data_IF_819263056493
#
_entry.id   IF_819263056493
#
_cell.length_a   1.000
_cell.length_b   1.000
_cell.length_c   1.000
_cell.angle_alpha   90.00
_cell.angle_beta   90.00
_cell.angle_gamma   90.00
#
_symmetry.space_group_name_H-M   'P 1'
#
loop_
_entity.id
_entity.type
_entity.pdbx_description
1 polymer ?
#
# COMPACT_ATOMS: atom_id res chain seq x y z
N UNK A 1 -19.70 -31.14 -55.20
CA UNK A 1 -19.39 -31.88 -54.46
C UNK A 1 -19.08 -32.10 -52.87
N UNK A 2 -20.04 -32.27 -52.75
CA UNK A 2 -19.60 -33.21 -51.08
C UNK A 2 -19.20 -32.86 -50.14
N UNK A 3 -19.36 -32.83 -48.68
CA UNK A 3 -20.43 -33.45 -48.55
C UNK A 3 -20.86 -33.24 -47.17
N UNK A 4 -22.17 -33.94 -46.84
CA UNK A 4 -22.61 -33.69 -45.08
C UNK A 4 -22.15 -34.68 -44.03
N UNK A 5 -21.94 -34.03 -42.65
CA UNK A 5 -21.90 -35.20 -41.60
C UNK A 5 -22.91 -34.07 -40.54
N UNK A 6 -23.92 -34.74 -40.21
CA UNK A 6 -24.61 -35.61 -39.11
C UNK A 6 -23.97 -35.96 -37.77
N UNK A 7 -24.29 -35.33 -36.70
CA UNK A 7 -24.12 -35.55 -35.76
C UNK A 7 -25.57 -36.05 -35.17
N UNK A 8 -25.97 -37.09 -34.69
CA UNK A 8 -27.57 -37.56 -33.85
C UNK A 8 -27.02 -37.57 -32.56
N UNK A 9 -28.22 -37.15 -31.42
CA UNK A 9 -27.66 -37.02 -29.95
C UNK A 9 -29.50 -37.01 -29.47
N UNK A 10 -29.83 -38.46 -29.25
CA UNK A 10 -30.96 -38.55 -28.56
C UNK A 10 -31.33 -38.01 -27.04
N UNK A 11 -31.70 -37.53 -26.40
CA UNK A 11 -32.13 -38.00 -25.43
C UNK A 11 -33.88 -37.72 -24.94
N UNK A 12 -34.50 -39.17 -24.68
CA UNK A 12 -35.57 -38.98 -24.65
C UNK A 12 -35.83 -38.58 -22.72
N UNK A 13 -36.68 -37.90 -22.45
CA UNK A 13 -38.14 -38.70 -21.58
C UNK A 13 -39.24 -37.94 -21.29
N UNK A 14 -40.20 -38.33 -21.33
CA UNK A 14 -41.49 -38.26 -21.21
C UNK A 14 -42.21 -37.65 -19.59
N UNK A 15 -42.86 -36.80 -19.84
CA UNK A 15 -43.52 -36.85 -18.63
C UNK A 15 -44.77 -35.50 -18.95
N UNK A 16 -45.97 -36.18 -19.10
CA UNK A 16 -47.63 -35.84 -19.15
C UNK A 16 -48.10 -34.96 -17.64
N UNK A 17 -48.50 -33.66 -18.08
CA UNK A 17 -49.26 -33.09 -16.76
C UNK A 17 -49.42 -31.73 -17.43
N UNK A 18 -50.78 -32.32 -18.47
CA UNK A 18 -52.31 -31.54 -18.00
C UNK A 18 -52.35 -29.76 -17.96
N UNK A 19 -52.90 -29.16 -18.91
CA UNK A 19 -53.98 -28.72 -19.21
C UNK A 19 -54.65 -27.38 -18.25
N UNK A 20 -54.61 -26.16 -19.30
CA UNK A 20 -56.16 -25.32 -19.18
C UNK A 20 -55.65 -24.32 -20.28
N UNK A 21 -55.88 -23.66 -20.97
CA UNK A 21 -56.09 -22.77 -22.26
C UNK A 21 -57.38 -21.94 -22.36
N UNK A 22 -56.34 -20.44 -21.53
CA UNK A 22 -57.01 -19.25 -21.69
C UNK A 22 -56.31 -17.79 -21.50
N UNK A 23 -55.94 -17.40 -22.60
CA UNK A 23 -57.25 -16.37 -23.35
C UNK A 23 -55.94 -15.23 -23.67
N UNK A 24 -56.27 -14.86 -24.84
CA UNK A 24 -55.50 -14.02 -25.68
C UNK A 24 -55.94 -12.73 -24.90
N UNK A 25 -54.23 -11.22 -24.98
CA UNK A 25 -54.66 -10.17 -25.54
C UNK A 25 -53.49 -9.23 -25.42
N UNK A 26 -52.84 -8.66 -26.39
CA UNK A 26 -51.96 -8.10 -26.12
C UNK A 26 -52.11 -6.64 -25.86
N UNK A 27 -50.95 -5.97 -25.66
CA UNK A 27 -49.95 -4.76 -26.80
C UNK A 27 -48.82 -5.20 -26.25
N UNK A 28 -47.76 -5.23 -27.00
CA UNK A 28 -47.03 -4.01 -28.07
C UNK A 28 -46.82 -2.87 -27.53
N UNK A 29 -45.32 -3.19 -26.55
CA UNK A 29 -44.68 -1.87 -27.04
C UNK A 29 -43.38 -1.93 -27.44
N UNK A 30 -43.11 -1.42 -28.38
CA UNK A 30 -41.41 -1.16 -29.44
C UNK A 30 -40.59 -0.57 -28.16
N UNK A 31 -39.98 -1.07 -28.20
CA UNK A 31 -38.61 -0.87 -27.22
C UNK A 31 -37.08 -0.84 -27.72
N UNK A 32 -36.82 -0.17 -28.99
CA UNK A 32 -35.49 -0.61 -29.50
C UNK A 32 -34.57 0.47 -28.24
N UNK A 33 -33.70 -0.55 -27.94
CA UNK A 33 -32.50 0.59 -27.01
C UNK A 33 -30.99 -0.39 -27.27
N UNK A 34 -30.44 0.26 -28.26
CA UNK A 34 -29.27 -0.01 -28.76
C UNK A 34 -28.28 -0.12 -27.24
N UNK A 35 -27.42 -1.08 -27.01
CA UNK A 35 -26.79 -1.38 -25.66
C UNK A 35 -25.51 -0.64 -26.41
N UNK A 36 -25.26 0.62 -26.56
CA UNK A 36 -24.11 1.22 -26.75
C UNK A 36 -22.92 0.89 -25.25
N UNK A 37 -21.87 -0.19 -26.55
CA UNK A 37 -20.97 0.34 -26.30
C UNK A 37 -20.15 0.74 -25.51
N UNK A 38 -20.00 1.12 -24.18
CA UNK A 38 -19.14 1.71 -23.28
C UNK A 38 -17.82 1.58 -22.30
N UNK A 39 -16.98 0.79 -22.79
CA UNK A 39 -16.00 0.45 -22.47
C UNK A 39 -14.87 1.49 -22.61
N UNK A 40 -15.07 2.85 -21.60
CA UNK A 40 -14.44 3.84 -20.76
C UNK A 40 -13.56 2.89 -19.96
N UNK A 41 -13.05 2.14 -20.46
CA UNK A 41 -12.00 1.79 -19.26
C UNK A 41 -10.93 2.98 -19.08
N UNK A 42 -11.41 4.00 -18.09
CA UNK A 42 -11.12 5.01 -17.36
C UNK A 42 -9.74 4.42 -17.03
N UNK A 43 -8.58 4.99 -17.97
CA UNK A 43 -6.95 5.04 -17.49
C UNK A 43 -6.80 5.77 -16.32
N UNK A 44 -7.36 5.68 -15.68
CA UNK A 44 -7.29 6.46 -14.23
C UNK A 44 -6.35 5.41 -13.24
N UNK A 45 -6.34 4.01 -13.38
CA UNK A 45 -5.86 2.67 -12.43
C UNK A 45 -4.45 2.82 -12.47
N UNK A 46 -3.74 3.43 -13.42
CA UNK A 46 -2.27 3.86 -13.72
C UNK A 46 -1.69 4.27 -12.43
N UNK A 47 -2.29 5.61 -12.12
CA UNK A 47 -2.13 6.72 -11.17
C UNK A 47 -2.31 6.56 -9.88
N UNK A 48 -3.72 5.60 -9.27
CA UNK A 48 -3.78 5.37 -8.15
C UNK A 48 -3.32 4.03 -7.19
N UNK A 49 -1.61 3.26 -7.94
CA UNK A 49 -0.96 2.99 -7.35
C UNK A 49 -0.46 3.48 -5.93
N UNK A 50 -0.39 4.88 -5.59
CA UNK A 50 -0.32 5.45 -4.45
C UNK A 50 -1.44 5.53 -4.05
N UNK A 51 -2.57 5.06 -3.12
CA UNK A 51 -3.65 5.11 -2.42
C UNK A 51 -2.88 6.15 -1.45
N UNK A 52 -4.05 6.36 -0.41
CA UNK A 52 -3.10 7.85 0.80
C UNK A 52 -2.62 6.87 1.88
N UNK A 53 -1.09 7.02 1.24
CA UNK A 53 0.07 6.50 1.82
C UNK A 53 0.24 7.53 2.87
N UNK A 54 0.10 6.66 4.10
CA UNK A 54 1.08 7.63 5.44
C UNK A 54 1.69 8.96 4.60
N UNK A 55 1.69 10.38 4.79
CA UNK A 55 3.12 10.79 4.30
C UNK A 55 4.22 10.62 4.95
N UNK A 56 5.31 10.30 4.32
CA UNK A 56 6.38 10.03 4.96
C UNK A 56 7.08 11.26 6.04
N UNK A 57 7.21 10.97 6.86
CA UNK A 57 7.37 11.80 8.35
C UNK A 57 9.11 11.39 8.96
N UNK A 58 9.53 11.86 9.82
CA UNK A 58 10.56 11.26 10.88
C UNK A 58 9.24 10.91 11.92
N UNK A 59 9.95 9.48 12.47
CA UNK A 59 9.27 8.52 13.40
C UNK A 59 10.08 8.58 14.57
N UNK A 60 9.46 8.64 15.73
CA UNK A 60 10.59 8.03 16.75
C UNK A 60 9.86 6.58 17.22
N UNK A 61 11.70 5.71 17.38
CA UNK A 61 11.16 4.29 17.33
C UNK A 61 11.68 3.79 18.61
N UNK A 62 11.53 3.01 18.94
CA UNK A 62 12.02 2.26 20.43
C UNK A 62 13.15 1.15 19.94
N UNK A 63 14.32 1.77 20.57
CA UNK A 63 15.31 0.52 20.53
C UNK A 63 15.77 0.42 21.54
N UNK A 64 15.38 -0.07 22.47
CA UNK A 64 15.75 -0.22 24.03
C UNK A 64 16.94 0.66 24.96
N UNK A 65 17.79 0.17 25.85
CA UNK A 65 18.67 1.14 26.24
C UNK A 65 19.45 1.81 24.92
N UNK A 66 19.70 2.67 25.25
CA UNK A 66 21.08 3.26 24.60
C UNK A 66 22.07 4.56 25.70
N UNK A 67 23.28 3.93 25.31
CA UNK A 67 24.16 4.66 26.87
C UNK A 67 24.81 5.78 26.12
N UNK A 68 25.04 5.87 25.08
CA UNK A 68 26.03 7.25 24.30
C UNK A 68 25.32 7.16 22.94
N UNK A 69 26.35 8.09 22.48
CA UNK A 69 26.15 8.39 20.81
C UNK A 69 27.14 7.32 19.56
N UNK A 70 27.76 6.92 20.60
CA UNK A 70 28.42 5.91 19.49
C UNK A 70 27.73 4.36 19.71
N UNK A 71 26.60 3.90 20.76
CA UNK A 71 26.06 3.03 20.97
C UNK A 71 25.03 2.85 19.72
N UNK A 72 24.08 4.18 19.67
CA UNK A 72 22.78 4.91 19.20
C UNK A 72 23.48 4.51 17.69
N UNK A 73 24.66 5.04 16.83
CA UNK A 73 25.25 4.76 15.85
C UNK A 73 25.21 3.39 15.53
N UNK A 74 25.55 2.79 16.44
CA UNK A 74 25.51 0.85 15.86
C UNK A 74 23.77 0.80 15.95
N UNK A 75 23.27 1.14 16.78
CA UNK A 75 21.32 0.46 16.98
C UNK A 75 20.73 1.38 16.45
N UNK A 76 21.07 2.48 15.90
CA UNK A 76 19.40 3.33 15.38
C UNK A 76 19.51 2.76 13.68
N UNK A 77 20.44 2.82 13.61
CA UNK A 77 20.60 2.07 11.87
C UNK A 77 19.28 0.54 11.68
N UNK A 78 20.08 -0.09 12.60
CA UNK A 78 19.09 -1.45 12.53
C UNK A 78 17.98 -1.03 12.86
N UNK A 79 17.38 -0.25 14.03
CA UNK A 79 15.86 -0.08 14.57
C UNK A 79 15.10 0.57 13.00
N UNK A 80 16.29 1.46 12.39
CA UNK A 80 15.48 2.08 11.37
C UNK A 80 15.06 1.38 10.03
N UNK A 81 16.22 0.59 9.42
CA UNK A 81 16.18 -0.14 8.08
C UNK A 81 15.30 -1.16 7.87
N UNK A 82 14.30 -2.06 8.83
CA UNK A 82 13.27 -3.05 8.73
C UNK A 82 12.26 -1.86 7.95
N UNK A 83 12.33 -0.95 8.02
CA UNK A 83 10.88 0.64 8.55
C UNK A 83 11.18 0.89 7.00
N UNK A 84 12.40 0.54 6.29
CA UNK A 84 12.77 1.11 4.76
C UNK A 84 12.74 2.83 5.47
N UNK A 85 13.79 3.34 6.57
CA UNK A 85 14.02 4.36 6.62
C UNK A 85 14.89 4.51 7.00
N UNK A 86 16.11 5.93 7.30
CA UNK A 86 17.66 5.93 7.54
C UNK A 86 17.42 6.74 8.94
N UNK A 87 18.16 6.23 9.64
CA UNK A 87 18.39 7.04 11.07
C UNK A 87 19.11 8.44 10.71
N UNK A 88 18.60 9.67 11.30
CA UNK A 88 19.34 10.36 10.77
C UNK A 88 20.12 11.16 11.91
N UNK A 89 20.47 10.58 12.92
CA UNK A 89 21.62 10.86 13.83
C UNK A 89 21.09 11.28 15.22
N UNK A 90 19.48 11.94 15.00
CA UNK A 90 19.03 11.59 16.49
C UNK A 90 18.29 10.80 17.15
N UNK A 91 18.24 10.86 18.49
CA UNK A 91 17.99 9.94 19.38
C UNK A 91 18.32 10.85 21.01
N UNK A 92 17.30 10.18 21.88
CA UNK A 92 16.83 10.24 22.78
C UNK A 92 16.57 9.09 23.89
N UNK A 93 17.02 9.30 25.66
CA UNK A 93 16.66 8.48 25.75
C UNK A 93 14.91 9.16 27.14
N UNK A 94 14.27 7.78 26.68
CA UNK A 94 12.22 8.23 27.47
C UNK A 94 12.76 7.28 28.97
N UNK A 95 13.16 6.73 29.01
CA UNK A 95 13.91 5.96 30.58
C UNK A 95 15.38 5.70 30.37
N UNK A 96 15.68 6.94 31.60
CA UNK A 96 17.01 6.26 31.81
C UNK A 96 17.12 4.75 32.26
N UNK A 97 18.11 4.22 31.74
CA UNK A 97 18.91 2.59 31.60
C UNK A 97 17.80 1.93 31.16
N UNK A 98 16.74 2.23 30.60
CA UNK A 98 15.95 1.24 30.71
C UNK A 98 15.35 1.17 28.98
N UNK A 99 15.11 2.77 28.13
CA UNK A 99 14.91 2.77 26.98
C UNK A 99 14.83 3.67 26.32
N UNK A 100 15.47 4.09 24.67
CA UNK A 100 15.52 5.09 24.44
C UNK A 100 14.96 4.82 22.88
N UNK A 101 14.72 5.79 22.16
CA UNK A 101 14.00 6.07 20.95
C UNK A 101 15.20 6.67 19.97
N UNK A 102 15.11 6.19 18.53
CA UNK A 102 15.91 6.57 17.54
C UNK A 102 14.67 7.21 16.78
N UNK A 103 15.52 8.23 16.05
CA UNK A 103 14.82 9.12 14.86
C UNK A 103 14.89 8.87 13.93
N UNK A 104 13.74 8.15 13.26
CA UNK A 104 13.90 7.20 11.64
C UNK A 104 13.38 8.72 10.71
N UNK A 105 13.71 9.00 9.69
CA UNK A 105 13.61 9.95 8.84
C UNK A 105 13.82 9.00 7.58
N UNK A 106 12.32 9.63 6.27
CA UNK A 106 11.82 8.87 5.26
C UNK A 106 13.66 9.13 4.54
N UNK A 107 13.75 7.73 3.30
CA UNK A 107 14.69 7.68 2.48
C UNK A 107 14.12 8.62 1.19
N UNK A 108 15.74 9.15 1.16
CA UNK A 108 15.69 10.36 -0.16
C UNK A 108 14.78 9.15 -1.35
N UNK A 109 14.01 8.94 -2.06
CA UNK A 109 14.06 8.74 -3.47
C UNK A 109 15.12 8.50 -4.20
N UNK A 110 15.41 6.67 -4.76
CA UNK A 110 16.64 6.65 -5.60
C UNK A 110 16.60 6.32 -7.26
N UNK A 111 17.56 7.34 -7.78
CA UNK A 111 17.14 7.46 -8.90
C UNK A 111 17.82 5.90 -10.07
N UNK A 112 17.09 5.25 -10.49
CA UNK A 112 17.27 3.81 -10.99
C UNK A 112 17.69 4.08 -12.52
N UNK A 113 18.42 3.35 -13.01
CA UNK A 113 18.88 3.19 -14.68
C UNK A 113 17.67 2.12 -15.13
N UNK A 114 16.86 2.86 -16.35
CA UNK A 114 16.00 2.02 -16.57
C UNK A 114 15.84 1.77 -18.78
N UNK A 115 17.12 1.97 -19.05
CA UNK A 115 17.11 1.53 -20.57
C UNK A 115 16.69 2.80 -21.06
N UNK A 116 16.75 3.12 -22.45
CA UNK A 116 15.83 4.03 -23.54
C UNK A 116 14.68 4.49 -22.71
N UNK A 117 13.96 5.43 -22.39
CA UNK A 117 12.79 5.52 -22.27
C UNK A 117 12.52 6.49 -23.11
N UNK A 118 11.03 6.39 -24.38
CA UNK A 118 11.01 7.04 -25.30
C UNK A 118 9.49 7.78 -25.60
N UNK A 119 8.80 7.93 -24.29
CA UNK A 119 7.91 8.43 -23.63
C UNK A 119 7.29 8.68 -22.53
N UNK A 120 6.39 9.07 -22.02
CA UNK A 120 5.67 8.99 -20.88
C UNK A 120 4.70 7.73 -20.70
N UNK A 121 4.26 7.28 -22.07
CA UNK A 121 3.51 6.41 -21.40
C UNK A 121 4.69 4.92 -21.52
N UNK A 122 5.41 5.12 -22.12
CA UNK A 122 6.58 4.13 -21.98
C UNK A 122 7.05 4.30 -20.93
N UNK A 123 7.47 5.35 -19.89
CA UNK A 123 7.65 5.15 -18.40
C UNK A 123 6.86 4.99 -17.82
N UNK A 124 5.47 4.75 -18.13
CA UNK A 124 4.55 4.17 -17.32
C UNK A 124 4.05 2.73 -17.01
N UNK A 125 4.96 2.32 -18.43
CA UNK A 125 4.90 0.55 -17.96
C UNK A 125 6.11 0.41 -17.69
N UNK A 126 7.11 0.90 -18.08
CA UNK A 126 9.09 1.13 -17.78
C UNK A 126 9.58 0.66 -16.37
N UNK A 127 8.53 2.16 -15.52
CA UNK A 127 9.23 2.61 -14.50
C UNK A 127 8.88 1.80 -13.27
N UNK A 128 7.27 1.46 -13.30
CA UNK A 128 7.06 0.43 -12.25
C UNK A 128 7.58 -0.95 -12.33
N UNK A 129 7.97 -1.33 -13.30
CA UNK A 129 8.86 -2.74 -13.22
C UNK A 129 10.48 -2.46 -12.90
N UNK A 130 11.18 -1.41 -13.11
CA UNK A 130 12.49 -0.64 -12.80
C UNK A 130 12.21 -0.27 -11.40
N UNK A 131 11.70 0.34 -11.11
CA UNK A 131 11.35 0.03 -9.03
C UNK A 131 11.22 -1.00 -8.82
N UNK A 132 9.92 -1.87 -8.57
CA UNK A 132 10.06 -3.05 -8.37
C UNK A 132 11.25 -4.12 -8.30
N UNK A 133 12.11 -4.06 -8.90
CA UNK A 133 13.48 -4.81 -9.64
C UNK A 133 14.71 -4.15 -9.18
N UNK A 134 14.30 -3.09 -8.28
CA UNK A 134 15.43 -2.29 -7.66
C UNK A 134 15.10 -2.41 -6.40
N UNK A 135 14.18 -2.68 -5.21
CA UNK A 135 13.97 -2.73 -4.08
C UNK A 135 12.22 -3.33 -4.40
N UNK A 136 11.93 -3.97 -3.47
CA UNK A 136 10.31 -4.61 -3.24
C UNK A 136 9.76 -3.44 -2.41
N UNK A 137 10.57 -2.91 -1.27
CA UNK A 137 10.47 -1.63 -0.66
C UNK A 137 10.32 0.00 -1.54
N UNK A 138 10.21 -0.20 -2.20
CA UNK A 138 10.42 1.13 -3.66
C UNK A 138 8.97 0.73 -4.78
N UNK A 139 8.30 2.14 -5.04
CA UNK A 139 7.77 2.03 -5.75
C UNK A 139 8.11 3.58 -6.69
N UNK A 140 7.89 3.31 -8.09
CA UNK A 140 7.53 4.38 -8.71
C UNK A 140 6.99 5.76 -8.31
N UNK A 141 7.62 7.22 -8.41
CA UNK A 141 6.48 7.95 -8.00
C UNK A 141 5.97 8.81 -9.02
N UNK A 142 6.23 8.43 -10.39
CA UNK A 142 6.02 9.27 -11.53
C UNK A 142 6.87 10.32 -11.97
N UNK A 143 7.73 10.34 -11.77
CA UNK A 143 9.12 11.01 -12.21
C UNK A 143 10.38 10.32 -12.84
N UNK A 144 10.82 10.45 -14.05
CA UNK A 144 11.62 9.58 -15.03
C UNK A 144 12.23 11.10 -15.62
N UNK A 145 13.14 11.45 -16.35
CA UNK A 145 14.12 11.73 -17.05
C UNK A 145 15.16 11.05 -17.88
N UNK A 146 15.62 11.68 -19.38
CA UNK A 146 16.28 11.36 -19.93
C UNK A 146 17.61 11.43 -19.78
N UNK A 147 18.56 10.79 -18.92
CA UNK A 147 19.77 11.26 -19.16
C UNK A 147 21.12 11.34 -20.22
N UNK A 148 20.75 10.38 -21.22
CA UNK A 148 21.40 10.02 -22.32
C UNK A 148 20.10 10.14 -23.29
N UNK A 149 20.46 10.87 -24.14
CA UNK A 149 18.78 11.06 -25.15
C UNK A 149 19.52 9.81 -26.56
N UNK A 150 18.29 9.07 -26.48
CA UNK A 150 17.65 7.78 -27.14
C UNK A 150 18.98 6.34 -26.65
N UNK A 151 19.51 6.30 -25.53
CA UNK A 151 20.34 5.25 -24.93
C UNK A 151 19.54 4.71 -23.45
N UNK A 152 20.13 6.19 -22.89
CA UNK A 152 19.78 5.52 -21.10
C UNK A 152 18.57 7.15 -20.46
N UNK A 153 17.58 6.49 -20.06
CA UNK A 153 16.66 7.18 -18.96
C UNK A 153 16.59 6.77 -17.92
N UNK A 154 15.98 7.31 -16.81
CA UNK A 154 16.38 7.11 -15.31
C UNK A 154 14.59 7.16 -14.95
N UNK A 155 14.00 6.30 -13.60
CA UNK A 155 12.75 5.91 -12.77
C UNK A 155 13.14 6.66 -11.35
N UNK A 156 12.36 7.39 -11.18
CA UNK A 156 12.74 7.86 -9.89
C UNK A 156 11.69 7.08 -8.91
N UNK A 157 12.43 5.74 -7.54
CA UNK A 157 12.14 4.84 -7.08
C UNK A 157 11.68 5.65 -5.45
N UNK A 158 10.56 5.98 -4.83
CA UNK A 158 10.37 6.56 -3.50
C UNK A 158 10.23 5.15 -2.34
N UNK A 159 11.24 5.39 -1.87
CA UNK A 159 10.55 4.25 -0.55
C UNK A 159 9.08 4.27 0.19
N UNK A 160 8.80 3.56 -0.45
CA UNK A 160 6.90 3.05 0.41
C UNK A 160 7.10 3.27 2.24
N UNK A 161 6.34 3.91 2.91
CA UNK A 161 6.51 4.43 3.85
C UNK A 161 5.90 2.99 5.20
N UNK A 162 6.25 2.74 5.72
CA UNK A 162 5.68 1.61 7.45
C UNK A 162 4.29 2.29 6.86
N UNK A 163 3.90 0.67 6.79
CA UNK A 163 2.00 0.34 6.70
C UNK A 163 1.78 0.38 8.22
N UNK A 164 2.62 0.10 9.27
CA UNK A 164 2.48 -0.40 10.74
C UNK A 164 3.87 -0.17 11.69
N UNK A 165 3.65 1.02 12.50
CA UNK A 165 4.71 1.42 13.54
C UNK A 165 4.29 1.65 14.70
N UNK A 166 5.20 1.15 15.66
CA UNK A 166 4.77 1.48 17.09
C UNK A 166 5.47 2.60 17.35
N UNK A 167 4.62 3.52 18.00
CA UNK A 167 5.12 5.12 18.46
C UNK A 167 4.89 5.27 19.93
N UNK A 168 5.82 5.79 20.61
CA UNK A 168 5.85 6.09 22.27
C UNK A 168 4.64 6.97 22.38
N UNK A 169 4.17 6.53 23.31
CA UNK A 169 2.65 6.75 24.14
C UNK A 169 2.79 7.69 25.26
N UNK A 170 3.73 7.33 26.12
CA UNK A 170 3.95 7.50 27.64
C UNK A 170 3.22 6.16 28.36
N UNK A 171 3.06 6.18 29.63
CA UNK A 171 2.56 5.13 30.52
C UNK A 171 1.30 5.11 30.33
N UNK A 172 0.87 3.46 29.74
CA UNK A 172 -0.55 3.52 29.54
C UNK A 172 -0.92 2.10 30.75
N UNK A 173 -1.90 2.67 31.80
CA UNK A 173 -1.99 1.45 32.68
C UNK A 173 -3.04 0.68 32.56
N UNK A 174 -3.96 0.65 31.51
CA UNK A 174 -4.96 -0.30 30.90
C UNK A 174 -5.32 -0.70 29.58
N UNK A 175 -6.24 -1.59 29.02
CA UNK A 175 -6.56 -1.71 27.89
C UNK A 175 -8.11 -0.50 28.32
N UNK A 176 -8.68 0.09 29.24
CA UNK A 176 -9.38 1.09 29.16
C UNK A 176 -8.78 2.69 28.57
N UNK A 177 -7.17 2.70 28.87
CA UNK A 177 -6.75 4.03 29.17
C UNK A 177 -6.00 3.74 27.22
N UNK A 178 -5.37 2.99 27.29
CA UNK A 178 -5.22 3.09 25.54
C UNK A 178 -5.61 3.67 24.32
N UNK A 179 -7.51 3.51 24.43
CA UNK A 179 -8.35 4.47 23.59
C UNK A 179 -8.24 6.00 23.95
N UNK A 180 -7.56 6.50 24.89
CA UNK A 180 -7.51 7.65 24.80
C UNK A 180 -6.27 8.23 24.93
N UNK A 181 -5.25 7.86 24.87
CA UNK A 181 -3.79 7.69 24.22
C UNK A 181 -3.33 7.62 23.11
N UNK A 182 -3.52 6.60 22.64
CA UNK A 182 -2.91 6.19 21.36
C UNK A 182 -3.78 6.66 20.27
N UNK A 183 -4.38 7.87 19.80
CA UNK A 183 -4.82 8.37 19.11
C UNK A 183 -4.12 9.74 18.75
N UNK A 184 -3.86 10.12 19.98
CA UNK A 184 -2.61 11.37 20.34
C UNK A 184 -1.16 11.01 19.51
N UNK A 185 -0.85 9.46 19.99
CA UNK A 185 0.66 9.30 20.24
C UNK A 185 0.20 9.01 18.32
N UNK A 186 -0.16 8.29 17.66
CA UNK A 186 -0.40 7.91 16.21
C UNK A 186 -0.46 9.74 15.47
N UNK A 187 -0.96 10.60 15.79
CA UNK A 187 -1.23 12.03 15.06
C UNK A 187 -1.98 11.63 14.10
N UNK A 188 -1.50 12.15 13.30
CA UNK A 188 -2.99 13.08 11.90
C UNK A 188 -2.46 12.28 11.09
N UNK A 189 -1.31 11.68 10.62
CA UNK A 189 -0.78 10.90 9.18
C UNK A 189 -1.62 9.63 9.50
N UNK A 190 -1.35 8.60 10.68
CA UNK A 190 -1.99 7.51 11.43
C UNK A 190 -2.84 6.93 11.94
N UNK A 191 -3.90 6.10 12.04
CA UNK A 191 -4.83 5.74 13.41
C UNK A 191 -4.29 4.75 13.95
N UNK A 192 -4.88 4.80 15.24
CA UNK A 192 -4.44 3.55 16.28
C UNK A 192 -5.29 2.18 15.75
N UNK A 193 -4.46 1.41 15.65
CA UNK A 193 -4.90 0.08 14.91
C UNK A 193 -5.35 -0.78 15.79
N UNK A 194 -5.31 -0.41 17.43
CA UNK A 194 -6.31 -0.90 18.05
C UNK A 194 -5.26 -1.93 19.25
N UNK A 195 -4.25 -1.87 18.96
CA UNK A 195 -2.79 -2.71 19.27
C UNK A 195 -2.26 -1.84 20.27
N UNK A 196 -1.75 -1.99 21.47
CA UNK A 196 -0.76 -1.60 22.28
C UNK A 196 0.20 -2.35 23.38
N UNK A 197 1.18 -1.99 23.50
CA UNK A 197 2.20 -2.92 24.54
C UNK A 197 2.94 -1.67 25.42
N UNK A 198 3.03 -2.49 27.08
CA UNK A 198 3.98 -1.84 27.52
C UNK A 198 5.95 -1.88 27.44
N UNK A 199 6.11 -0.97 27.10
CA UNK A 199 7.64 -1.45 27.19
C UNK A 199 8.51 -0.95 28.18
N UNK A 200 8.34 -0.12 29.42
CA UNK A 200 8.85 0.01 30.25
C UNK A 200 7.66 0.06 31.73
N UNK A 201 7.72 -0.97 32.22
CA UNK A 201 6.40 -1.39 33.03
C UNK A 201 6.04 0.15 34.30
N UNK A 202 4.97 0.79 34.02
CA UNK A 202 4.60 1.71 34.57
C UNK A 202 4.97 3.13 34.50
N UNK A 203 5.95 2.91 33.35
CA UNK A 203 6.58 4.52 32.58
C UNK A 203 6.63 4.41 31.22
N UNK A 204 6.30 3.69 30.24
CA UNK A 204 6.36 3.99 28.96
C UNK A 204 5.56 2.69 28.42
N UNK A 205 4.80 3.26 27.47
CA UNK A 205 4.07 2.09 26.62
C UNK A 205 3.93 2.63 25.10
N UNK A 206 3.69 1.92 23.76
CA UNK A 206 3.57 2.00 22.41
C UNK A 206 1.96 1.87 22.28
N UNK A 207 2.12 2.33 20.81
CA UNK A 207 0.86 1.90 20.23
C UNK A 207 1.01 1.72 18.59
N UNK A 208 0.36 0.57 18.32
CA UNK A 208 0.02 0.62 16.93
C UNK A 208 -0.44 0.98 16.15
N UNK A 209 0.31 1.62 15.48
CA UNK A 209 -0.02 3.00 14.07
C UNK A 209 -0.01 2.85 13.18
N UNK A 210 -1.25 2.44 12.46
CA UNK A 210 -1.08 2.61 11.03
C UNK A 210 -1.47 3.10 10.08
N UNK A 211 -1.08 3.43 9.13
CA UNK A 211 -1.39 4.06 7.69
C UNK A 211 -3.02 3.73 7.56
N UNK A 212 -4.06 5.13 7.89
CA UNK A 212 -5.11 4.62 7.19
C UNK A 212 -5.34 4.87 5.39
N UNK A 213 -6.21 4.25 4.98
CA UNK A 213 -6.20 4.27 3.70
C UNK A 213 -6.91 5.41 3.22
#
# INVERSE_FOLDING_TARGET
MNTKHIFSGLFTSSALGIMLIAGCSVPMEEGDSEQAFSDEETVEEASQALGPACVAKNLALEAGPIWNTSDAQTKCPNVCNPQNMSWNGQWWTTVPGAMSVCECAPRPAAVVQAGPIWSNTHAQTQCPNTCAAYSSATKWNGQWWTTVPGQMSVCECAFTPPATVSLEAGPIWSNADAPSKCPAACGTSRAWNGQWSTSVAGQMSVCGCACTP
#
